data_IF_157289487202
#
_entry.id   IF_157289487202
#
_cell.length_a   1.000
_cell.length_b   1.000
_cell.length_c   1.000
_cell.angle_alpha   90.00
_cell.angle_beta   90.00
_cell.angle_gamma   90.00
#
_symmetry.space_group_name_H-M   'P 1'
#
loop_
_entity.id
_entity.type
_entity.pdbx_description
1 polymer ?
#
# COMPACT_ATOMS: atom_id res chain seq x y z
N UNK A 1 -26.66 -32.51 -32.92
CA UNK A 1 -26.37 -31.55 -31.71
C UNK A 1 -27.94 -30.86 -31.64
N UNK A 2 -28.42 -31.18 -30.35
CA UNK A 2 -30.08 -30.41 -29.36
C UNK A 2 -29.62 -29.32 -28.96
N UNK A 3 -29.82 -28.23 -29.30
CA UNK A 3 -30.11 -27.43 -28.57
C UNK A 3 -30.49 -27.14 -27.47
N UNK A 4 -30.28 -27.00 -25.94
CA UNK A 4 -31.07 -26.83 -24.53
C UNK A 4 -31.30 -25.05 -24.13
N UNK A 5 -32.60 -24.92 -24.43
CA UNK A 5 -32.72 -23.43 -23.78
C UNK A 5 -32.91 -23.52 -22.23
N UNK A 6 -32.08 -22.66 -21.64
CA UNK A 6 -31.92 -22.84 -20.19
C UNK A 6 -32.47 -21.17 -19.70
N UNK A 7 -33.83 -20.97 -18.87
CA UNK A 7 -33.96 -19.52 -18.28
C UNK A 7 -33.10 -19.41 -17.31
N UNK A 8 -32.53 -18.41 -16.56
CA UNK A 8 -31.92 -18.03 -15.02
C UNK A 8 -32.48 -16.77 -14.63
N UNK A 9 -32.98 -16.96 -13.30
CA UNK A 9 -33.52 -15.80 -12.60
C UNK A 9 -31.75 -15.01 -11.85
N UNK A 10 -31.78 -13.82 -12.47
CA UNK A 10 -30.44 -13.65 -11.68
C UNK A 10 -30.45 -12.20 -10.40
N UNK A 11 -29.53 -12.15 -9.64
CA UNK A 11 -29.74 -11.47 -8.48
C UNK A 11 -28.65 -10.92 -8.34
N UNK A 12 -28.36 -9.25 -8.00
CA UNK A 12 -27.20 -8.62 -7.55
C UNK A 12 -27.27 -9.02 -6.00
N UNK A 13 -25.68 -9.12 -5.51
CA UNK A 13 -25.18 -9.71 -3.89
C UNK A 13 -26.12 -9.00 -2.90
N UNK A 14 -26.83 -7.85 -2.76
CA UNK A 14 -27.55 -7.62 -2.08
C UNK A 14 -28.91 -8.06 -2.14
N UNK A 15 -29.61 -8.25 -3.52
CA UNK A 15 -30.76 -9.06 -3.14
C UNK A 15 -30.79 -10.75 -2.62
N UNK A 16 -29.72 -11.24 -2.54
CA UNK A 16 -29.45 -12.84 -2.37
C UNK A 16 -29.75 -12.91 -0.33
N UNK A 17 -30.61 -13.74 0.06
CA UNK A 17 -30.61 -14.46 1.32
C UNK A 17 -29.24 -14.22 1.88
N UNK A 18 -29.31 -14.15 3.30
CA UNK A 18 -28.17 -14.45 4.15
C UNK A 18 -26.95 -15.35 3.62
N UNK A 19 -27.88 -16.69 3.90
CA UNK A 19 -27.09 -18.16 3.71
C UNK A 19 -26.28 -17.75 2.25
N UNK A 20 -27.52 -17.74 1.25
CA UNK A 20 -26.85 -17.55 -0.19
C UNK A 20 -25.75 -16.32 -0.54
N UNK A 21 -25.59 -15.32 0.18
CA UNK A 21 -25.01 -14.32 0.23
C UNK A 21 -23.47 -14.69 0.78
N UNK A 22 -23.66 -15.40 1.76
CA UNK A 22 -22.39 -16.36 2.63
C UNK A 22 -21.48 -17.23 1.76
N UNK A 23 -22.62 -18.02 1.17
CA UNK A 23 -22.43 -18.85 0.04
C UNK A 23 -21.19 -18.59 -0.83
N UNK A 24 -21.84 -17.46 -1.61
CA UNK A 24 -21.08 -16.47 -2.45
C UNK A 24 -19.41 -15.96 -2.30
N UNK A 25 -19.79 -15.19 -0.81
CA UNK A 25 -18.48 -14.70 -0.71
C UNK A 25 -17.29 -16.23 0.13
N UNK A 26 -17.59 -17.27 0.01
CA UNK A 26 -17.08 -18.16 0.86
C UNK A 26 -16.50 -19.15 -0.16
N UNK A 27 -17.00 -19.35 -1.79
CA UNK A 27 -16.71 -19.40 -2.86
C UNK A 27 -16.01 -17.92 -3.69
N UNK A 28 -16.03 -17.08 -3.11
CA UNK A 28 -15.43 -16.10 -4.02
C UNK A 28 -13.56 -16.23 -3.12
N UNK A 29 -13.62 -15.97 -1.62
CA UNK A 29 -12.37 -16.40 -0.56
C UNK A 29 -11.34 -17.31 -1.28
N UNK A 30 -12.66 -18.46 -1.19
CA UNK A 30 -11.75 -20.14 -1.97
C UNK A 30 -11.10 -20.13 -3.00
N UNK A 31 -11.14 -18.42 -3.56
CA UNK A 31 -10.91 -18.83 -5.47
C UNK A 31 -8.93 -18.65 -4.91
N UNK A 32 -9.10 -17.47 -4.07
CA UNK A 32 -7.73 -16.87 -3.88
C UNK A 32 -7.61 -15.73 -5.02
N UNK A 33 -7.81 -14.90 -4.04
CA UNK A 33 -7.53 -13.10 -4.68
C UNK A 33 -6.24 -13.20 -4.92
N UNK A 34 -5.26 -12.14 -5.62
CA UNK A 34 -4.37 -11.90 -5.81
C UNK A 34 -4.28 -10.39 -5.03
N UNK A 35 -3.70 -10.31 -4.29
CA UNK A 35 -3.44 -8.85 -3.69
C UNK A 35 -3.32 -7.86 -4.39
N UNK A 36 -4.30 -6.94 -4.37
CA UNK A 36 -4.04 -6.11 -5.68
C UNK A 36 -2.91 -4.49 -5.80
N UNK A 37 -2.19 -4.34 -4.28
CA UNK A 37 -1.60 -3.19 -4.45
C UNK A 37 0.15 -4.46 -3.61
N UNK A 38 0.18 -5.14 -4.06
CA UNK A 38 1.53 -5.95 -4.00
C UNK A 38 3.05 -5.64 -4.64
N UNK A 39 2.59 -5.02 -6.01
CA UNK A 39 3.58 -3.92 -6.28
C UNK A 39 3.57 -3.22 -6.40
N UNK A 40 2.76 -1.85 -5.70
CA UNK A 40 2.79 -1.07 -5.41
C UNK A 40 3.66 -0.60 -4.04
N UNK A 41 3.53 -1.85 -3.40
CA UNK A 41 3.97 -1.65 -2.24
C UNK A 41 5.70 -1.94 -2.20
N UNK A 42 5.65 -3.04 -3.26
CA UNK A 42 7.26 -3.43 -3.51
C UNK A 42 7.51 -2.77 -4.09
N UNK A 43 7.47 -1.86 -4.73
CA UNK A 43 8.06 -0.24 -5.58
C UNK A 43 8.84 0.33 -4.44
N UNK A 44 7.57 0.51 -3.29
CA UNK A 44 7.69 1.53 -2.12
C UNK A 44 8.50 1.03 -1.50
N UNK A 45 8.45 0.16 -1.00
CA UNK A 45 9.39 -0.20 0.21
C UNK A 45 11.10 -0.82 -1.09
N UNK A 46 11.60 -0.40 -2.10
CA UNK A 46 12.35 -0.78 -2.47
C UNK A 46 13.32 0.55 -2.79
N UNK A 47 11.98 1.78 -3.07
CA UNK A 47 12.72 3.27 -3.35
C UNK A 47 12.97 3.69 -1.80
N UNK A 48 12.44 2.97 -0.34
CA UNK A 48 12.43 4.04 0.85
C UNK A 48 13.93 3.35 0.87
N UNK A 49 14.17 1.97 0.79
CA UNK A 49 15.74 1.30 1.16
C UNK A 49 16.64 1.61 0.54
N UNK A 50 16.45 1.79 -0.95
CA UNK A 50 17.31 2.79 -1.33
C UNK A 50 17.34 4.01 -1.29
N UNK A 51 16.43 4.52 -1.19
CA UNK A 51 16.85 6.23 -0.33
C UNK A 51 17.84 6.40 1.04
N UNK A 52 17.43 5.53 1.94
CA UNK A 52 17.76 5.03 3.24
C UNK A 52 18.93 4.42 3.80
N UNK A 53 19.66 4.01 2.44
CA UNK A 53 20.48 2.80 2.22
C UNK A 53 20.41 1.59 3.30
N UNK A 54 18.86 1.39 3.52
CA UNK A 54 18.72 -0.16 4.27
C UNK A 54 18.77 -1.08 3.63
N UNK A 55 18.69 -2.34 3.90
CA UNK A 55 17.74 -3.16 3.29
C UNK A 55 16.93 -4.27 3.91
N UNK A 56 16.35 -4.66 3.25
CA UNK A 56 14.85 -5.41 3.72
C UNK A 56 14.79 -6.85 3.22
N UNK A 57 15.00 -7.99 4.19
CA UNK A 57 15.17 -9.07 3.33
C UNK A 57 13.83 -10.25 4.39
N UNK A 58 13.86 -11.32 3.72
CA UNK A 58 12.82 -11.93 4.22
C UNK A 58 11.44 -11.70 4.66
N UNK A 59 11.19 -10.82 3.83
CA UNK A 59 9.70 -10.26 4.24
C UNK A 59 8.29 -10.58 3.56
N UNK A 60 7.73 -10.72 4.24
CA UNK A 60 6.17 -11.33 4.09
C UNK A 60 5.32 -10.74 4.20
N UNK A 61 3.91 -10.56 4.13
CA UNK A 61 2.66 -10.05 4.78
C UNK A 61 1.24 -11.32 3.64
N UNK A 62 0.41 -11.03 5.13
CA UNK A 62 -0.67 -11.85 4.08
C UNK A 62 -1.92 -11.14 5.21
N UNK A 63 -3.52 -11.53 5.15
CA UNK A 63 -4.52 -10.62 6.19
C UNK A 63 -4.18 -11.12 7.66
N UNK A 64 -3.37 -12.49 7.93
CA UNK A 64 -3.57 -13.02 9.46
C UNK A 64 -1.94 -12.03 10.33
N UNK A 65 -0.86 -11.82 9.57
CA UNK A 65 0.48 -11.98 10.13
C UNK A 65 1.40 -11.29 8.74
N UNK A 66 2.41 -10.13 9.24
CA UNK A 66 3.87 -10.04 8.66
C UNK A 66 4.70 -10.72 9.43
N UNK A 67 5.98 -10.59 8.78
CA UNK A 67 7.13 -10.36 8.93
C UNK A 67 8.43 -9.82 8.31
N UNK A 68 9.42 -9.10 8.97
CA UNK A 68 10.42 -8.85 8.02
C UNK A 68 11.68 -8.65 8.54
N UNK A 69 12.94 -8.87 7.78
CA UNK A 69 14.05 -8.69 8.53
C UNK A 69 14.65 -7.20 7.98
N UNK A 70 15.67 -6.06 8.69
CA UNK A 70 16.44 -5.47 7.90
C UNK A 70 17.77 -5.22 8.61
N UNK A 71 18.61 -4.80 7.74
CA UNK A 71 19.83 -4.36 8.45
C UNK A 71 19.83 -2.72 7.85
N UNK A 72 20.95 -1.85 8.28
CA UNK A 72 21.58 -0.30 7.40
C UNK A 72 22.82 -0.70 7.01
N UNK A 73 23.11 -0.38 5.99
CA UNK A 73 24.57 0.33 5.30
C UNK A 73 25.08 1.45 5.86
N UNK A 74 25.16 2.10 7.08
CA UNK A 74 25.61 3.07 7.70
C UNK A 74 26.52 2.57 8.45
N UNK A 75 27.42 2.84 9.13
CA UNK A 75 28.07 2.95 10.56
C UNK A 75 27.77 2.56 11.44
N UNK A 76 28.36 1.84 12.16
CA UNK A 76 27.69 2.33 13.66
C UNK A 76 27.65 3.69 14.14
N UNK A 77 28.73 4.29 14.47
CA UNK A 77 28.25 5.88 14.99
C UNK A 77 26.76 6.67 14.20
N UNK A 78 26.82 6.45 12.87
CA UNK A 78 25.40 6.61 12.05
C UNK A 78 24.27 6.31 12.60
N UNK A 79 24.52 4.77 13.07
CA UNK A 79 22.92 3.85 13.12
C UNK A 79 22.67 4.32 14.62
N UNK A 80 23.89 4.89 15.55
CA UNK A 80 23.37 5.46 17.11
C UNK A 80 22.93 7.19 17.19
N UNK A 81 23.35 7.68 15.97
CA UNK A 81 22.53 8.96 15.84
C UNK A 81 21.24 9.02 16.81
N UNK A 82 20.63 10.23 17.38
CA UNK A 82 19.90 10.13 17.72
C UNK A 82 19.27 12.02 18.07
N UNK A 83 17.85 11.96 18.29
CA UNK A 83 17.47 13.62 18.23
C UNK A 83 17.62 14.78 17.96
N UNK A 84 18.39 16.12 17.92
CA UNK A 84 18.72 16.94 17.26
C UNK A 84 19.79 16.35 16.02
N UNK A 85 20.72 15.86 16.70
CA UNK A 85 22.12 15.25 15.66
C UNK A 85 21.63 14.21 14.39
N UNK A 86 21.03 13.45 14.64
CA UNK A 86 19.93 12.47 14.05
C UNK A 86 18.84 13.56 12.60
N UNK A 87 18.40 14.55 13.39
CA UNK A 87 17.48 15.02 12.47
C UNK A 87 18.13 16.44 11.69
N UNK A 88 19.99 16.36 11.98
CA UNK A 88 20.55 17.08 11.34
C UNK A 88 21.01 16.18 9.92
N UNK A 89 21.99 15.08 10.37
CA UNK A 89 22.19 14.25 9.53
C UNK A 89 21.19 13.69 8.41
N UNK A 90 19.72 13.66 8.96
CA UNK A 90 18.40 13.15 8.19
C UNK A 90 18.46 14.68 7.35
N UNK A 91 18.48 15.46 7.34
CA UNK A 91 18.22 16.50 6.38
C UNK A 91 19.28 17.01 5.28
N UNK A 92 20.54 16.68 5.95
CA UNK A 92 22.19 16.56 5.26
C UNK A 92 21.96 15.62 4.17
N UNK A 93 21.40 14.82 4.14
CA UNK A 93 21.47 13.48 3.53
C UNK A 93 20.12 13.03 2.54
N UNK A 94 18.79 13.13 2.94
CA UNK A 94 18.11 12.67 2.87
C UNK A 94 17.14 13.72 2.30
N UNK A 95 16.71 14.96 2.58
CA UNK A 95 16.04 16.29 2.21
C UNK A 95 16.02 15.58 0.83
N UNK A 96 16.54 15.95 -0.32
CA UNK A 96 16.47 16.27 -1.58
C UNK A 96 15.75 15.03 -2.04
N UNK A 97 16.03 13.90 -1.28
CA UNK A 97 15.00 12.62 -1.58
C UNK A 97 13.64 12.27 -1.59
N UNK A 98 13.78 13.66 -0.34
CA UNK A 98 12.15 13.35 0.21
C UNK A 98 11.67 14.83 -0.37
N UNK A 99 11.63 16.06 -0.32
CA UNK A 99 11.47 17.04 -0.48
C UNK A 99 11.39 17.48 -2.24
N UNK A 100 10.84 17.28 -2.88
CA UNK A 100 10.33 17.89 -4.29
C UNK A 100 10.71 19.40 -5.05
N UNK A 101 11.40 19.77 -5.51
CA UNK A 101 11.25 21.71 -5.58
C UNK A 101 9.81 21.44 -6.86
N UNK A 102 8.83 22.33 -6.38
CA UNK A 102 7.44 22.49 -6.92
C UNK A 102 7.68 23.04 -8.66
N UNK A 103 7.48 22.94 -9.13
CA UNK A 103 7.24 23.06 -10.61
C UNK A 103 6.02 23.95 -11.01
N UNK A 104 6.92 24.96 -11.90
CA UNK A 104 6.00 26.03 -12.39
C UNK A 104 6.04 25.75 -14.37
N UNK A 105 4.82 25.80 -14.79
CA UNK A 105 4.99 25.71 -16.42
C UNK A 105 4.27 26.87 -16.62
N UNK A 106 4.97 27.63 -18.12
CA UNK A 106 4.44 28.39 -18.67
C UNK A 106 2.88 27.61 -19.09
N UNK A 107 2.05 29.05 -19.33
CA UNK A 107 0.69 28.75 -19.85
C UNK A 107 0.44 27.87 -20.84
N UNK A 108 1.92 27.83 -21.97
CA UNK A 108 1.75 26.73 -23.20
C UNK A 108 2.37 25.71 -22.81
N UNK A 109 3.05 24.93 -21.44
CA UNK A 109 3.32 24.35 -21.27
C UNK A 109 4.46 23.51 -22.22
N UNK A 110 5.40 24.61 -22.60
CA UNK A 110 6.78 24.78 -23.21
C UNK A 110 7.80 24.97 -22.50
N UNK A 111 7.95 25.50 -21.19
CA UNK A 111 8.86 25.78 -20.19
C UNK A 111 8.43 25.75 -19.49
N UNK A 112 9.12 24.96 -18.29
CA UNK A 112 9.40 24.65 -16.82
C UNK A 112 10.02 25.23 -15.93
N UNK A 113 9.86 25.65 -14.71
CA UNK A 113 11.06 26.50 -13.88
C UNK A 113 10.63 25.56 -12.52
N UNK A 114 11.69 24.65 -11.98
CA UNK A 114 11.74 24.15 -10.72
C UNK A 114 12.05 25.34 -9.52
N UNK A 115 11.34 25.81 -7.85
CA UNK A 115 11.45 26.25 -7.42
C UNK A 115 12.75 26.00 -6.94
N UNK A 116 13.27 27.15 -5.99
CA UNK A 116 14.72 26.96 -5.19
C UNK A 116 14.60 26.75 -3.55
N UNK A 117 12.94 27.23 -3.30
CA UNK A 117 12.28 27.47 -2.10
C UNK A 117 11.61 27.07 -1.72
N UNK A 118 10.72 26.61 -2.49
CA UNK A 118 9.51 25.89 -2.50
C UNK A 118 9.50 24.68 -2.81
N UNK A 119 9.14 23.37 -1.99
CA UNK A 119 9.32 21.92 -1.69
C UNK A 119 7.83 21.12 -1.70
N UNK A 120 7.81 20.09 -2.01
CA UNK A 120 6.33 19.00 -1.78
C UNK A 120 7.00 17.91 -1.05
N UNK A 121 6.17 17.32 -0.38
CA UNK A 121 6.79 15.94 0.26
C UNK A 121 5.00 15.01 0.33
N UNK A 122 4.95 15.15 -1.25
CA UNK A 122 3.38 14.47 -1.19
C UNK A 122 4.03 13.06 -2.17
N UNK A 123 3.67 11.72 -1.61
CA UNK A 123 4.06 10.86 -2.21
C UNK A 123 5.81 10.77 -2.85
N UNK A 124 6.71 11.12 -2.36
CA UNK A 124 7.83 11.43 -2.79
C UNK A 124 8.66 10.00 -3.43
N UNK A 125 8.46 8.62 -3.31
CA UNK A 125 8.95 7.88 -4.21
C UNK A 125 7.98 7.61 -5.61
N UNK A 126 6.82 6.69 -5.17
CA UNK A 126 5.91 6.20 -5.98
C UNK A 126 4.41 7.08 -6.63
N UNK A 127 4.21 7.84 -5.85
CA UNK A 127 2.91 8.70 -5.91
C UNK A 127 1.51 8.06 -5.31
N UNK A 128 2.13 6.56 -4.46
CA UNK A 128 0.64 6.10 -3.68
C UNK A 128 0.99 6.31 -2.02
N UNK A 129 -0.33 5.93 -1.75
CA UNK A 129 -0.79 6.27 -0.34
C UNK A 129 0.57 5.33 0.91
N UNK A 130 1.20 4.40 0.03
CA UNK A 130 2.02 3.31 0.71
C UNK A 130 3.02 4.17 0.94
N UNK A 131 3.85 5.28 0.56
CA UNK A 131 4.75 6.13 0.62
C UNK A 131 4.65 7.13 2.01
N UNK A 132 3.84 7.77 1.70
CA UNK A 132 3.01 8.81 3.24
C UNK A 132 2.91 8.08 4.42
N UNK A 133 2.41 6.06 4.45
CA UNK A 133 2.35 5.33 5.39
C UNK A 133 3.77 4.69 6.04
N UNK A 134 4.80 4.19 4.88
CA UNK A 134 6.19 4.50 5.29
C UNK A 134 7.20 5.04 5.82
N UNK A 135 6.89 6.77 5.58
CA UNK A 135 7.63 7.94 5.78
C UNK A 135 6.77 8.39 7.24
N UNK A 136 5.68 8.15 7.93
CA UNK A 136 4.96 8.81 8.78
C UNK A 136 6.08 8.86 9.84
N UNK A 137 6.55 7.47 10.24
CA UNK A 137 7.36 8.12 11.38
C UNK A 137 8.75 8.86 11.41
N UNK A 138 8.82 8.47 10.53
CA UNK A 138 10.32 9.73 9.90
C UNK A 138 9.75 10.94 9.85
N UNK A 139 8.46 11.11 9.41
CA UNK A 139 7.94 12.53 9.14
C UNK A 139 7.71 13.26 10.12
N UNK A 140 7.17 12.59 11.37
CA UNK A 140 6.78 12.79 12.78
C UNK A 140 8.04 13.33 13.33
N UNK A 141 8.89 12.47 13.70
CA UNK A 141 10.16 12.41 14.37
C UNK A 141 11.33 14.03 13.43
N UNK A 142 11.19 14.36 12.22
CA UNK A 142 11.78 14.88 11.51
C UNK A 142 10.60 16.79 12.21
N UNK A 143 9.91 16.84 12.31
CA UNK A 143 8.59 17.75 13.00
C UNK A 143 9.19 18.34 14.49
N UNK A 144 9.35 17.01 15.13
CA UNK A 144 9.63 16.75 16.57
C UNK A 144 10.63 15.85 17.01
N UNK A 145 11.62 15.67 16.22
CA UNK A 145 12.83 15.00 17.22
C UNK A 145 12.61 14.38 18.86
N UNK A 146 12.55 13.16 18.75
CA UNK A 146 12.89 12.40 20.01
C UNK A 146 14.10 11.46 20.13
N UNK A 147 14.01 10.56 21.19
CA UNK A 147 15.13 9.86 21.55
C UNK A 147 15.58 8.33 20.85
N UNK A 148 15.03 8.45 19.94
CA UNK A 148 14.77 7.12 18.87
C UNK A 148 16.62 7.23 17.87
N UNK A 149 17.15 6.56 17.81
CA UNK A 149 18.50 6.04 16.89
C UNK A 149 18.07 6.26 15.31
N UNK A 150 18.57 6.20 14.29
CA UNK A 150 18.21 6.11 13.04
C UNK A 150 18.01 4.88 12.89
N UNK A 151 18.54 3.51 13.31
CA UNK A 151 17.93 1.84 13.47
C UNK A 151 16.52 1.68 13.95
N UNK A 152 15.98 2.30 14.98
CA UNK A 152 14.72 2.80 15.31
C UNK A 152 13.98 3.10 14.75
N UNK A 153 14.43 4.80 14.25
CA UNK A 153 13.41 5.32 13.49
C UNK A 153 12.93 4.51 12.07
N UNK A 154 13.72 3.53 11.03
CA UNK A 154 13.74 2.94 10.20
C UNK A 154 13.22 1.54 10.60
N UNK A 155 13.26 1.26 11.63
CA UNK A 155 11.90 -0.17 12.20
C UNK A 155 11.13 0.25 12.49
N UNK A 156 10.69 1.76 13.15
CA UNK A 156 9.39 1.85 13.15
C UNK A 156 8.51 2.13 11.99
N UNK A 157 9.24 2.79 10.56
CA UNK A 157 9.30 2.88 9.53
C UNK A 157 8.38 1.74 8.86
N UNK A 158 9.45 0.87 8.41
CA UNK A 158 9.42 -0.77 8.10
C UNK A 158 7.73 -1.47 9.00
N UNK A 159 7.98 -1.08 10.35
CA UNK A 159 6.78 -1.41 11.02
C UNK A 159 5.59 -1.01 10.78
N UNK A 160 5.26 0.69 10.54
CA UNK A 160 4.16 0.90 10.17
C UNK A 160 3.71 0.75 8.54
N UNK A 161 4.45 0.10 8.03
CA UNK A 161 3.93 -0.05 6.26
C UNK A 161 3.78 -1.71 6.12
N UNK A 162 4.89 -2.68 6.83
CA UNK A 162 3.84 -3.71 7.21
C UNK A 162 2.85 -4.16 7.52
N UNK A 163 2.39 -3.35 8.81
CA UNK A 163 1.33 -3.26 9.46
C UNK A 163 0.10 -3.10 8.78
N UNK A 164 0.29 -1.83 7.80
CA UNK A 164 -0.50 -1.48 6.81
C UNK A 164 -1.06 -2.45 5.93
N UNK A 165 0.09 -2.87 5.20
CA UNK A 165 0.19 -4.30 4.46
C UNK A 165 -0.77 -4.97 4.84
N UNK A 166 -0.52 -5.43 6.07
CA UNK A 166 -1.33 -6.42 6.81
C UNK A 166 -3.00 -6.45 6.74
N UNK A 167 -3.04 -5.26 7.63
CA UNK A 167 -4.71 -4.71 7.31
C UNK A 167 -5.29 -4.19 5.71
N UNK A 168 -4.53 -3.99 4.88
CA UNK A 168 -5.07 -4.22 3.65
C UNK A 168 -5.12 -5.19 3.02
N UNK A 169 -4.21 -6.18 3.33
CA UNK A 169 -4.98 -7.56 2.78
C UNK A 169 -5.91 -8.27 3.75
N UNK A 170 -6.23 -8.43 5.06
CA UNK A 170 -7.14 -8.35 5.84
C UNK A 170 -8.78 -7.43 5.13
N UNK A 171 -8.75 -6.05 4.96
CA UNK A 171 -9.86 -5.47 4.09
C UNK A 171 -10.14 -6.00 2.93
N UNK A 172 -9.11 -6.70 2.11
CA UNK A 172 -9.05 -6.99 0.88
C UNK A 172 -9.99 -8.62 0.93
N UNK A 173 -9.81 -8.93 2.45
CA UNK A 173 -10.40 -10.78 1.90
C UNK A 173 -11.75 -10.20 2.82
N UNK A 174 -12.16 -9.05 2.90
CA UNK A 174 -13.19 -9.08 4.27
C UNK A 174 -14.75 -9.03 2.75
N UNK A 175 -16.07 -9.38 3.86
CA UNK A 175 -16.80 -9.18 2.86
C UNK A 175 -17.28 -7.97 2.52
N UNK A 176 -17.21 -6.79 3.21
CA UNK A 176 -17.37 -5.31 2.35
C UNK A 176 -16.93 -5.08 1.79
N UNK A 177 -15.90 -5.74 1.22
CA UNK A 177 -14.98 -5.68 0.22
C UNK A 177 -15.56 -6.67 -1.35
N UNK A 178 -15.59 -8.03 -0.87
CA UNK A 178 -16.17 -8.57 -2.05
C UNK A 178 -17.90 -7.93 -2.48
N UNK A 179 -18.65 -7.12 -1.30
CA UNK A 179 -19.88 -6.64 -2.40
C UNK A 179 -19.32 -5.45 -2.86
N UNK A 180 -18.34 -4.90 -2.30
CA UNK A 180 -18.23 -3.34 -2.89
C UNK A 180 -17.21 -4.48 -4.44
N UNK A 181 -16.98 -5.49 -4.42
CA UNK A 181 -15.82 -5.98 -5.83
C UNK A 181 -17.52 -6.44 -6.71
N UNK A 182 -18.33 -6.82 -6.09
CA UNK A 182 -19.36 -7.78 -6.93
C UNK A 182 -20.22 -6.73 -7.30
N UNK A 183 -20.56 -5.30 -6.85
CA UNK A 183 -21.20 -4.23 -7.25
C UNK A 183 -20.54 -3.62 -8.54
N UNK A 184 -19.10 -3.45 -8.27
CA UNK A 184 -18.33 -2.80 -9.07
C UNK A 184 -18.36 -3.42 -10.34
N UNK A 185 -18.07 -4.67 -10.58
CA UNK A 185 -18.04 -5.67 -11.60
C UNK A 185 -19.34 -5.70 -12.21
N UNK A 186 -20.45 -5.58 -11.74
CA UNK A 186 -21.78 -5.71 -11.39
C UNK A 186 -22.11 -7.16 -12.18
N UNK A 187 -21.70 -8.50 -10.66
CA UNK A 187 -21.59 -9.65 -10.74
C UNK A 187 -23.22 -10.03 -10.37
N UNK A 188 -23.84 -11.13 -10.89
CA UNK A 188 -24.59 -11.52 -10.86
C UNK A 188 -24.41 -12.78 -10.40
N UNK A 189 -25.81 -13.45 -9.36
CA UNK A 189 -25.90 -14.46 -8.88
C UNK A 189 -27.29 -15.47 -9.16
N UNK A 190 -26.85 -16.62 -9.25
CA UNK A 190 -28.41 -17.46 -9.02
C UNK A 190 -28.90 -17.74 -7.49
N UNK A 191 -30.00 -18.07 -7.33
CA UNK A 191 -30.68 -18.01 -5.82
C UNK A 191 -29.91 -18.57 -4.89
N UNK A 192 -28.94 -19.42 -4.87
CA UNK A 192 -28.47 -19.88 -4.67
C UNK A 192 -27.08 -19.71 -4.54
N UNK A 193 -26.59 -18.94 -4.24
CA UNK A 193 -25.22 -17.65 -4.18
C UNK A 193 -24.50 -18.19 -5.42
N UNK A 194 -24.26 -19.23 -6.48
CA UNK A 194 -23.76 -19.07 -7.16
C UNK A 194 -23.38 -18.27 -8.31
N UNK A 195 -21.80 -17.58 -8.11
CA UNK A 195 -21.42 -16.42 -9.17
C UNK A 195 -22.11 -17.09 -10.69
N UNK A 196 -22.98 -16.37 -11.55
CA UNK A 196 -23.00 -16.42 -12.71
C UNK A 196 -22.19 -16.50 -13.78
N UNK A 197 -21.77 -17.03 -14.41
CA UNK A 197 -20.83 -16.65 -15.97
C UNK A 197 -21.37 -17.60 -17.27
N UNK A 198 -21.98 -16.24 -17.87
CA UNK A 198 -22.02 -16.74 -19.76
C UNK A 198 -21.10 -17.52 -20.25
N UNK A 199 -21.16 -18.81 -20.66
CA UNK A 199 -19.85 -19.72 -20.51
C UNK A 199 -20.28 -19.10 -22.81
N UNK A 200 -19.00 -18.45 -22.57
CA UNK A 200 -18.82 -18.57 -24.07
C UNK A 200 -18.26 -19.73 -24.56
#
# INVERSE_FOLDING_TARGET
MRTVQRTYTLFGIAELEDEARQRAYTDWLAKGNDYPYASENCDTLEAFCNLFRIVCTNYRYDSCTYAYRFYTKHEADTEELSGVRLLAYLYNNFHAGLYKPKVYWTKDRKKRRRSRISVTCECPFTGVVSDEIILQPLMDFMRSPDTRNFKELMRDCLENFFRSCRDDCEYCESEEYFTDESHRNNWEYLIDGTLFKETA
#
